data_IF_775570654851
#
_entry.id   IF_775570654851
#
_cell.length_a   1.000
_cell.length_b   1.000
_cell.length_c   1.000
_cell.angle_alpha   90.00
_cell.angle_beta   90.00
_cell.angle_gamma   90.00
#
_symmetry.space_group_name_H-M   'P 1'
#
loop_
_entity.id
_entity.type
_entity.pdbx_description
1 polymer ?
#
# COMPACT_ATOMS: atom_id res chain seq x y z
N UNK A 1 11.86 -38.17 39.23
CA UNK A 1 10.98 -37.10 38.62
C UNK A 1 11.19 -38.08 37.15
N UNK A 2 10.30 -37.15 36.39
CA UNK A 2 10.58 -37.50 34.72
C UNK A 2 9.56 -38.78 34.09
N UNK A 3 8.48 -38.26 34.57
CA UNK A 3 7.24 -39.04 33.73
C UNK A 3 5.58 -38.57 33.53
N UNK A 4 5.58 -37.57 33.98
CA UNK A 4 4.34 -36.58 33.83
C UNK A 4 4.72 -35.21 33.27
N UNK A 5 5.59 -34.96 33.00
CA UNK A 5 6.02 -33.35 32.15
C UNK A 5 6.03 -34.34 30.63
N UNK A 6 6.17 -35.34 30.45
CA UNK A 6 6.16 -35.77 28.60
C UNK A 6 4.72 -36.04 28.24
N UNK A 7 3.28 -36.84 29.10
CA UNK A 7 2.22 -36.67 28.62
C UNK A 7 1.65 -35.65 28.52
N UNK A 8 2.22 -34.58 28.50
CA UNK A 8 1.90 -32.96 28.33
C UNK A 8 1.79 -32.17 27.13
N UNK A 9 3.26 -32.54 26.84
CA UNK A 9 3.86 -32.40 25.29
C UNK A 9 3.10 -33.16 24.35
N UNK A 10 2.96 -34.17 24.36
CA UNK A 10 2.37 -35.07 22.86
C UNK A 10 0.28 -34.67 22.91
N UNK A 11 0.06 -34.07 23.90
CA UNK A 11 -1.27 -33.87 23.78
C UNK A 11 -1.59 -32.69 22.88
N UNK A 12 -0.53 -32.02 22.61
CA UNK A 12 -0.91 -30.27 22.27
C UNK A 12 -0.44 -30.90 20.03
N UNK A 13 0.16 -31.84 19.98
CA UNK A 13 0.63 -32.38 18.93
C UNK A 13 -0.50 -32.98 17.73
N UNK A 14 -1.84 -32.99 17.83
CA UNK A 14 -2.63 -33.69 17.20
C UNK A 14 -3.97 -33.36 16.96
N UNK A 15 -4.30 -32.36 16.34
CA UNK A 15 -5.48 -31.79 16.06
C UNK A 15 -5.35 -30.37 15.42
N UNK A 16 -4.66 -30.58 14.32
CA UNK A 16 -4.70 -29.55 13.16
C UNK A 16 -4.32 -29.84 12.14
N UNK A 17 -4.77 -30.90 11.44
CA UNK A 17 -4.91 -31.41 9.65
C UNK A 17 -6.07 -31.59 9.27
N UNK A 18 -6.74 -31.01 8.42
CA UNK A 18 -8.28 -31.85 7.75
C UNK A 18 -8.82 -30.39 7.38
N UNK A 19 -8.56 -29.38 6.27
CA UNK A 19 -8.79 -28.81 5.40
C UNK A 19 -7.47 -29.09 4.12
N UNK A 20 -7.84 -29.71 3.33
CA UNK A 20 -6.80 -29.74 2.22
C UNK A 20 -7.57 -28.88 1.27
N UNK A 21 -6.85 -27.97 1.12
CA UNK A 21 -7.11 -26.85 0.35
C UNK A 21 -6.88 -27.38 -1.56
N UNK A 22 -7.60 -27.25 -2.62
CA UNK A 22 -7.39 -28.32 -3.53
C UNK A 22 -6.46 -27.56 -4.42
N UNK A 23 -5.91 -26.38 -4.42
CA UNK A 23 -4.99 -25.44 -5.59
C UNK A 23 -3.75 -26.01 -5.07
N UNK A 24 -3.02 -26.37 -6.01
CA UNK A 24 -1.18 -26.49 -6.18
C UNK A 24 -1.03 -25.88 -6.98
N UNK A 25 -0.53 -25.16 -6.23
CA UNK A 25 0.96 -24.35 -6.32
C UNK A 25 1.77 -24.15 -5.05
N UNK A 26 2.94 -24.60 -5.98
CA UNK A 26 4.02 -24.55 -5.16
C UNK A 26 4.68 -23.48 -4.72
N UNK A 27 4.24 -22.15 -3.65
CA UNK A 27 4.43 -21.05 -3.17
C UNK A 27 5.71 -21.56 -2.41
N UNK A 28 6.54 -21.76 -2.23
CA UNK A 28 7.81 -21.37 -1.29
C UNK A 28 7.27 -20.54 -0.84
N UNK A 29 7.25 -20.53 0.46
CA UNK A 29 7.09 -19.84 1.37
C UNK A 29 8.46 -18.84 1.48
N UNK A 30 8.24 -17.38 0.66
CA UNK A 30 9.36 -16.65 0.72
C UNK A 30 9.77 -16.33 2.26
N UNK A 31 10.77 -17.01 2.54
CA UNK A 31 11.65 -16.30 3.78
C UNK A 31 12.63 -15.55 3.95
N UNK A 32 12.25 -14.44 4.21
CA UNK A 32 13.15 -13.39 4.27
C UNK A 32 14.26 -13.27 4.97
N UNK A 33 14.15 -14.17 6.16
CA UNK A 33 15.84 -14.69 6.89
C UNK A 33 16.58 -15.43 6.33
N UNK A 34 15.67 -16.90 5.43
CA UNK A 34 16.80 -17.31 4.27
C UNK A 34 17.38 -16.45 3.74
N UNK A 35 16.79 -15.69 3.01
CA UNK A 35 17.49 -14.46 1.93
C UNK A 35 18.56 -13.88 3.00
N UNK A 36 18.04 -13.41 3.89
CA UNK A 36 19.38 -12.44 4.17
C UNK A 36 20.73 -13.06 4.80
N UNK A 37 20.17 -14.23 5.40
CA UNK A 37 21.40 -15.19 5.78
C UNK A 37 22.25 -15.70 4.35
N UNK A 38 21.38 -15.68 3.38
CA UNK A 38 22.42 -16.19 1.91
C UNK A 38 23.39 -14.79 2.13
N UNK A 39 22.45 -13.45 2.07
CA UNK A 39 23.39 -12.31 1.56
C UNK A 39 24.43 -12.13 2.53
N UNK A 40 24.95 -13.34 3.39
CA UNK A 40 26.45 -12.91 4.54
C UNK A 40 25.89 -12.09 5.48
N UNK A 41 24.86 -11.70 5.45
CA UNK A 41 24.58 -10.35 6.96
C UNK A 41 24.43 -11.20 8.62
N UNK A 42 25.37 -10.10 9.25
CA UNK A 42 25.44 -10.93 10.82
C UNK A 42 23.46 -11.06 10.97
N UNK A 43 23.63 -11.98 12.30
CA UNK A 43 22.08 -12.30 12.57
C UNK A 43 21.47 -11.03 13.10
N UNK A 44 22.23 -10.66 14.13
CA UNK A 44 22.69 -8.77 14.46
C UNK A 44 21.63 -8.14 13.82
N UNK A 45 22.17 -8.23 12.24
CA UNK A 45 21.77 -7.28 11.04
C UNK A 45 20.42 -7.68 10.53
N UNK A 46 20.63 -9.19 11.06
CA UNK A 46 19.38 -9.62 10.23
C UNK A 46 17.88 -9.12 11.30
N UNK A 47 18.21 -9.61 12.90
CA UNK A 47 16.98 -9.06 13.91
C UNK A 47 16.67 -7.62 13.41
N UNK A 48 17.50 -6.70 13.24
CA UNK A 48 17.80 -5.34 13.00
C UNK A 48 16.48 -4.59 12.20
N UNK A 49 17.14 -5.61 10.72
CA UNK A 49 16.21 -5.48 9.47
C UNK A 49 14.61 -5.85 10.02
N UNK A 50 14.31 -6.97 10.82
CA UNK A 50 12.86 -8.41 11.12
C UNK A 50 12.35 -7.19 12.13
N UNK A 51 12.87 -6.21 13.33
CA UNK A 51 12.54 -5.48 14.06
C UNK A 51 12.11 -3.95 13.04
N UNK A 52 12.60 -3.64 12.14
CA UNK A 52 11.93 -2.71 11.70
C UNK A 52 11.02 -2.72 10.96
N UNK A 53 10.49 -4.48 11.05
CA UNK A 53 9.44 -4.51 10.27
C UNK A 53 9.82 -5.28 8.76
N UNK A 54 10.78 -5.37 8.48
CA UNK A 54 10.86 -5.92 6.75
C UNK A 54 11.00 -7.74 6.87
N UNK A 55 9.47 -7.43 7.19
CA UNK A 55 9.35 -9.48 6.99
C UNK A 55 8.65 -9.96 5.51
N UNK A 56 8.96 -9.21 4.31
CA UNK A 56 8.30 -10.02 3.17
C UNK A 56 9.25 -9.01 1.97
N UNK A 57 9.03 -9.84 0.64
CA UNK A 57 9.82 -9.95 -0.23
C UNK A 57 9.71 -8.20 -0.69
N UNK A 58 8.39 -8.00 -0.81
CA UNK A 58 7.71 -6.20 -0.93
C UNK A 58 8.25 -5.46 -0.30
N UNK A 59 8.72 -5.56 0.73
CA UNK A 59 9.63 -4.24 1.46
C UNK A 59 10.59 -4.15 0.88
N UNK A 60 11.57 -5.54 0.82
CA UNK A 60 12.82 -5.23 -0.35
C UNK A 60 12.77 -4.69 -1.44
N UNK A 61 11.75 -5.07 -2.23
CA UNK A 61 10.98 -4.53 -3.45
C UNK A 61 11.36 -2.82 -2.87
N UNK A 62 10.57 -2.36 -2.65
CA UNK A 62 10.21 -1.29 -2.17
C UNK A 62 11.32 -0.04 -1.12
N UNK A 63 12.23 -0.64 -0.81
CA UNK A 63 12.92 -0.04 0.08
C UNK A 63 13.80 1.05 -0.79
N UNK A 64 14.00 2.40 -0.18
CA UNK A 64 14.90 3.10 -0.82
C UNK A 64 16.14 3.90 -0.25
N UNK A 65 17.09 3.95 -0.63
CA UNK A 65 18.15 4.97 0.13
C UNK A 65 18.14 5.34 1.23
N UNK A 66 16.89 6.26 1.85
CA UNK A 66 16.80 7.00 3.18
C UNK A 66 16.12 5.59 3.79
N UNK A 67 15.66 4.91 3.30
CA UNK A 67 15.10 3.69 4.58
C UNK A 67 15.98 2.95 4.75
N UNK A 68 17.31 2.72 3.84
CA UNK A 68 18.50 2.12 4.45
C UNK A 68 19.48 2.67 5.37
N UNK A 69 19.25 3.93 4.81
CA UNK A 69 20.05 5.41 6.10
C UNK A 69 19.32 5.07 7.45
N UNK A 70 18.47 5.03 7.41
CA UNK A 70 17.26 4.93 8.58
C UNK A 70 17.55 3.81 9.27
N UNK A 71 17.59 2.56 8.61
CA UNK A 71 18.31 1.46 8.98
C UNK A 71 19.54 1.27 9.67
N UNK A 72 20.34 1.22 9.29
CA UNK A 72 21.91 1.94 9.17
C UNK A 72 22.12 3.13 9.93
N UNK A 73 22.03 4.32 11.00
CA UNK A 73 21.79 5.20 10.90
C UNK A 73 23.45 5.35 11.96
N UNK A 74 24.08 4.17 12.54
CA UNK A 74 25.41 4.25 13.17
C UNK A 74 26.36 4.07 12.24
N UNK A 75 27.30 4.89 12.65
CA UNK A 75 28.69 5.15 11.80
C UNK A 75 29.43 4.11 11.91
N UNK A 76 29.56 2.72 12.53
CA UNK A 76 29.62 1.79 13.47
C UNK A 76 29.20 0.76 12.31
N UNK A 77 27.62 1.03 11.45
CA UNK A 77 27.48 -0.31 10.73
C UNK A 77 27.66 0.18 9.62
N UNK A 78 28.42 0.68 8.86
CA UNK A 78 29.16 1.30 7.68
C UNK A 78 29.31 0.22 6.79
N UNK A 79 29.98 -1.08 7.25
CA UNK A 79 30.07 -1.94 6.66
C UNK A 79 28.51 -2.82 6.42
N UNK A 80 28.00 -3.40 7.05
CA UNK A 80 26.97 -4.09 6.66
C UNK A 80 26.03 -2.91 5.78
N UNK A 81 25.60 -2.01 6.39
CA UNK A 81 25.43 -0.67 4.89
C UNK A 81 25.80 -1.21 3.80
N UNK A 82 27.00 -1.02 3.27
CA UNK A 82 27.23 -1.37 1.86
C UNK A 82 27.04 -2.69 1.43
N UNK A 83 27.19 -4.05 2.96
CA UNK A 83 27.26 -5.05 2.17
C UNK A 83 25.57 -4.97 1.89
N UNK A 84 24.36 -4.78 2.72
CA UNK A 84 23.07 -4.77 2.42
C UNK A 84 22.84 -3.97 1.29
N UNK A 85 23.17 -2.71 0.93
CA UNK A 85 22.77 -2.40 -0.31
C UNK A 85 22.88 -3.10 -1.73
N UNK A 86 24.37 -3.16 -1.24
CA UNK A 86 25.01 -3.98 -3.21
C UNK A 86 24.08 -5.05 -3.27
N UNK A 87 23.96 -5.72 -1.87
CA UNK A 87 23.36 -7.13 -2.32
C UNK A 87 21.76 -7.05 -2.39
N UNK A 88 21.22 -6.25 -1.99
CA UNK A 88 19.70 -5.50 -2.66
C UNK A 88 19.40 -5.48 -3.69
N UNK A 89 20.34 -4.64 -3.96
CA UNK A 89 20.48 -3.80 -5.82
C UNK A 89 20.90 -5.07 -6.57
N UNK A 90 22.08 -6.18 -6.26
CA UNK A 90 21.74 -7.53 -7.34
C UNK A 90 20.34 -8.43 -7.16
N UNK A 91 20.24 -8.22 -6.07
CA UNK A 91 18.92 -9.27 -6.19
C UNK A 91 17.81 -8.14 -6.57
N UNK A 92 17.29 -7.35 -6.68
CA UNK A 92 16.74 -6.52 -7.49
C UNK A 92 16.69 -6.81 -8.86
N UNK A 93 18.05 -6.54 -9.32
CA UNK A 93 18.33 -6.75 -11.04
C UNK A 93 17.97 -8.25 -11.62
N UNK A 94 18.44 -8.88 -10.59
CA UNK A 94 18.43 -10.88 -10.49
C UNK A 94 16.92 -11.35 -11.25
N UNK A 95 15.77 -10.20 -10.41
CA UNK A 95 14.27 -10.65 -10.16
C UNK A 95 13.83 -9.42 -10.98
N UNK A 96 14.55 -8.48 -12.25
CA UNK A 96 13.39 -8.05 -12.97
C UNK A 96 12.96 -6.74 -12.19
N UNK A 97 13.68 -5.85 -11.17
CA UNK A 97 12.96 -4.91 -10.34
C UNK A 97 14.13 -3.74 -10.17
N UNK A 98 12.90 -2.69 -10.13
CA UNK A 98 13.96 -1.28 -10.74
C UNK A 98 14.87 -0.89 -9.53
N UNK A 99 16.02 -0.57 -10.21
CA UNK A 99 17.39 -0.34 -9.13
C UNK A 99 16.94 0.44 -8.52
N UNK A 100 17.74 0.51 -7.19
CA UNK A 100 17.50 1.36 -6.03
C UNK A 100 18.03 2.63 -6.32
N UNK A 101 16.46 3.42 -5.88
CA UNK A 101 16.58 4.78 -6.21
C UNK A 101 16.71 5.57 -4.93
N UNK A 102 17.23 6.83 -4.93
CA UNK A 102 16.54 7.86 -3.84
C UNK A 102 15.27 8.48 -4.63
N UNK A 103 14.36 8.79 -3.50
CA UNK A 103 13.31 9.28 -4.42
C UNK A 103 13.52 10.38 -5.03
N UNK A 104 12.65 10.63 -5.92
CA UNK A 104 12.91 12.04 -6.86
C UNK A 104 12.82 13.12 -6.73
N UNK A 105 12.89 13.05 -4.77
CA UNK A 105 12.75 14.73 -4.39
C UNK A 105 14.18 14.54 -4.15
N UNK A 106 14.79 14.98 -5.32
CA UNK A 106 15.68 16.29 -5.48
C UNK A 106 16.95 15.65 -6.75
N UNK A 107 16.37 16.48 -7.74
CA UNK A 107 17.01 16.98 -8.87
C UNK A 107 16.83 18.60 -8.91
N UNK A 108 17.44 19.43 -7.57
CA UNK A 108 17.12 20.88 -7.97
C UNK A 108 17.79 21.26 -9.82
N UNK A 109 17.21 21.97 -9.90
CA UNK A 109 17.26 22.95 -11.00
C UNK A 109 18.70 23.16 -11.13
N UNK A 110 19.60 22.68 -12.16
CA UNK A 110 20.59 23.55 -12.89
C UNK A 110 20.35 24.28 -13.78
N UNK A 111 19.69 25.71 -13.93
CA UNK A 111 19.68 26.33 -15.01
C UNK A 111 20.76 26.75 -15.65
N UNK A 112 20.86 26.20 -16.86
CA UNK A 112 21.83 26.32 -17.58
C UNK A 112 21.39 27.78 -18.70
N UNK A 113 21.57 28.28 -18.44
CA UNK A 113 21.79 30.34 -19.19
C UNK A 113 21.42 29.69 -20.50
N UNK A 114 20.85 30.26 -21.32
CA UNK A 114 20.88 30.33 -22.60
C UNK A 114 21.78 31.18 -23.60
N UNK A 115 23.12 31.56 -22.76
CA UNK A 115 23.88 32.57 -23.44
C UNK A 115 25.21 32.11 -23.92
N UNK A 116 25.22 30.22 -23.93
CA UNK A 116 26.78 30.10 -24.32
C UNK A 116 26.13 29.40 -25.86
N UNK A 117 26.31 29.87 -26.47
CA UNK A 117 26.15 29.45 -28.21
C UNK A 117 27.44 30.25 -28.40
N UNK A 118 28.73 29.18 -29.00
CA UNK A 118 29.18 29.55 -30.10
C UNK A 118 31.07 28.99 -30.04
N UNK A 119 31.67 28.10 -31.15
CA UNK A 119 32.62 27.24 -31.12
C UNK A 119 32.47 26.05 -30.65
N UNK A 120 32.43 24.71 -31.25
CA UNK A 120 33.04 23.62 -31.88
C UNK A 120 32.78 23.09 -32.95
N UNK A 121 33.82 23.44 -34.13
CA UNK A 121 33.67 22.27 -34.94
C UNK A 121 33.88 21.29 -34.83
N UNK A 122 33.23 19.87 -36.10
CA UNK A 122 33.17 18.99 -35.61
C UNK A 122 34.66 17.63 -36.03
N UNK A 123 34.54 17.06 -35.64
CA UNK A 123 35.14 15.74 -36.62
C UNK A 123 34.29 14.57 -36.63
N UNK A 124 34.21 14.27 -37.65
CA UNK A 124 34.29 13.08 -38.52
C UNK A 124 33.68 11.44 -38.13
N UNK A 125 32.50 11.08 -38.59
CA UNK A 125 32.44 9.60 -39.07
C UNK A 125 33.28 8.21 -38.17
N UNK A 126 32.17 7.57 -37.22
CA UNK A 126 32.14 6.18 -36.75
C UNK A 126 30.69 5.72 -37.32
N UNK A 127 30.78 4.78 -37.93
CA UNK A 127 29.13 4.05 -38.18
C UNK A 127 29.03 2.82 -37.18
N UNK A 128 28.00 2.89 -36.32
CA UNK A 128 27.69 2.09 -35.76
C UNK A 128 25.97 2.05 -35.50
N UNK A 129 25.21 1.71 -36.32
CA UNK A 129 24.32 0.71 -36.03
C UNK A 129 22.64 1.17 -34.72
N UNK A 130 21.10 2.00 -35.23
CA UNK A 130 20.65 1.65 -34.43
C UNK A 130 20.07 0.49 -33.90
N UNK A 131 19.85 0.56 -32.53
CA UNK A 131 19.05 -0.42 -31.82
C UNK A 131 17.85 -0.30 -32.25
N UNK A 132 17.06 -1.01 -32.78
CA UNK A 132 15.40 -1.09 -33.33
C UNK A 132 14.65 -0.42 -31.23
N UNK A 133 13.71 -0.63 -31.76
CA UNK A 133 13.03 0.33 -30.39
C UNK A 133 12.34 -1.12 -29.48
N UNK A 134 12.40 -1.81 -28.24
CA UNK A 134 11.75 -2.37 -27.35
C UNK A 134 10.07 -2.10 -27.42
N UNK A 135 9.07 -2.90 -27.50
CA UNK A 135 7.98 -2.72 -27.18
C UNK A 135 7.70 -2.01 -25.77
N UNK A 136 7.12 -0.66 -26.07
CA UNK A 136 6.97 -0.24 -24.43
C UNK A 136 5.78 -0.70 -24.08
N UNK A 137 6.32 -1.28 -23.13
CA UNK A 137 4.94 -1.88 -22.28
C UNK A 137 3.77 -0.85 -21.78
N UNK A 138 2.28 -1.21 -21.49
CA UNK A 138 1.37 -0.37 -21.67
C UNK A 138 1.29 0.37 -20.15
N UNK A 139 0.94 1.60 -20.65
CA UNK A 139 1.21 2.60 -19.51
C UNK A 139 -0.27 2.09 -18.32
N UNK A 140 0.37 1.36 -17.41
CA UNK A 140 -0.07 0.86 -15.89
C UNK A 140 -0.78 2.40 -16.14
N UNK A 141 -2.44 2.01 -15.62
CA UNK A 141 -3.50 3.03 -15.71
C UNK A 141 -3.31 4.16 -14.20
N UNK A 142 -2.92 5.25 -14.55
CA UNK A 142 -2.35 5.78 -13.17
C UNK A 142 -3.89 6.52 -12.73
N UNK A 143 -4.09 6.71 -11.76
CA UNK A 143 -5.28 7.43 -11.30
C UNK A 143 -5.46 8.73 -11.63
N UNK A 144 -6.23 8.98 -12.17
CA UNK A 144 -6.81 10.33 -12.91
C UNK A 144 -7.83 11.23 -12.54
N UNK A 145 -7.72 12.34 -11.30
CA UNK A 145 -8.07 13.03 -10.75
C UNK A 145 -9.17 13.85 -11.41
N UNK A 146 -8.80 14.75 -12.72
CA UNK A 146 -9.73 15.27 -13.35
C UNK A 146 -10.96 14.39 -13.69
N UNK A 147 -10.57 13.31 -14.36
CA UNK A 147 -11.62 12.41 -14.92
C UNK A 147 -12.59 11.53 -13.97
N UNK A 148 -11.92 11.69 -12.61
CA UNK A 148 -12.74 11.06 -11.93
C UNK A 148 -14.13 12.48 -11.41
N UNK A 149 -13.43 13.62 -11.44
CA UNK A 149 -14.13 14.56 -10.89
C UNK A 149 -15.16 14.88 -11.97
N UNK A 150 -14.42 14.32 -13.07
CA UNK A 150 -15.73 14.63 -14.61
C UNK A 150 -16.91 13.81 -14.47
N UNK A 151 -16.92 12.46 -14.36
CA UNK A 151 -17.79 11.26 -13.76
C UNK A 151 -19.19 11.84 -12.72
N UNK A 152 -19.07 12.94 -11.68
CA UNK A 152 -19.70 13.03 -10.87
C UNK A 152 -20.12 14.74 -10.94
N UNK A 153 -21.42 14.74 -10.68
CA UNK A 153 -22.33 16.38 -10.85
C UNK A 153 -21.39 17.12 -9.94
N UNK A 154 -21.19 16.20 -8.98
CA UNK A 154 -20.66 17.60 -7.70
C UNK A 154 -19.84 17.92 -7.91
N UNK A 155 -18.53 16.63 -8.69
CA UNK A 155 -17.22 16.93 -9.06
C UNK A 155 -16.90 18.14 -9.89
N UNK A 156 -17.81 17.89 -11.09
CA UNK A 156 -18.16 18.94 -11.87
C UNK A 156 -18.15 20.43 -11.08
N UNK A 157 -19.46 20.31 -9.95
CA UNK A 157 -18.83 21.75 -10.08
C UNK A 157 -18.20 22.16 -8.85
N UNK A 158 -17.08 21.12 -7.72
CA UNK A 158 -16.14 21.67 -7.27
C UNK A 158 -15.08 22.38 -8.03
N UNK A 159 -15.27 21.69 -9.67
CA UNK A 159 -14.16 22.76 -10.62
C UNK A 159 -14.25 23.83 -10.95
N UNK A 160 -15.92 23.96 -11.13
CA UNK A 160 -16.42 25.04 -11.38
C UNK A 160 -16.19 26.16 -10.99
N UNK A 161 -16.79 25.90 -8.96
CA UNK A 161 -16.42 27.29 -7.63
C UNK A 161 -14.79 27.14 -7.72
N UNK A 162 -14.15 26.14 -7.81
CA UNK A 162 -12.34 26.75 -8.02
C UNK A 162 -12.26 27.71 -8.80
N UNK A 163 -12.93 27.02 -10.21
CA UNK A 163 -12.61 28.29 -11.14
C UNK A 163 -13.20 30.02 -11.28
N UNK A 164 -13.85 29.45 -10.16
CA UNK A 164 -14.32 31.04 -9.82
C UNK A 164 -14.19 32.00 -8.41
N UNK A 165 -13.95 31.04 -7.90
CA UNK A 165 -13.67 31.79 -6.38
C UNK A 165 -12.06 31.44 -6.18
N UNK A 166 -11.26 30.88 -6.96
CA UNK A 166 -9.70 30.20 -7.28
C UNK A 166 -9.27 29.59 -5.95
N UNK A 167 -10.18 29.54 -4.93
CA UNK A 167 -9.81 28.29 -4.32
C UNK A 167 -10.94 27.45 -3.62
N UNK A 168 -10.96 26.01 -3.60
CA UNK A 168 -11.88 25.82 -2.61
C UNK A 168 -12.35 25.29 -1.05
N UNK A 169 -13.76 25.71 -0.77
CA UNK A 169 -14.40 25.59 0.25
C UNK A 169 -14.41 23.92 0.61
N UNK A 170 -14.38 24.51 2.09
CA UNK A 170 -14.32 23.47 3.31
C UNK A 170 -15.22 22.41 2.69
N UNK A 171 -16.04 22.47 2.61
CA UNK A 171 -17.59 21.74 1.59
C UNK A 171 -17.21 21.14 0.85
N UNK A 172 -16.68 22.20 -0.13
CA UNK A 172 -15.59 20.75 -1.59
C UNK A 172 -15.06 20.38 -1.69
N UNK A 173 -13.84 20.62 -0.51
CA UNK A 173 -12.84 19.86 -0.47
C UNK A 173 -13.40 18.40 1.08
N UNK A 174 -14.12 18.71 1.20
CA UNK A 174 -15.15 17.56 2.00
C UNK A 174 -15.38 17.03 1.10
N UNK A 175 -16.12 17.33 0.48
CA UNK A 175 -16.67 16.36 -1.28
C UNK A 175 -15.89 15.73 -1.91
N UNK A 176 -14.61 16.69 -2.31
CA UNK A 176 -13.65 15.85 -3.44
C UNK A 176 -12.99 14.63 -2.60
N UNK A 177 -13.20 14.70 -1.03
CA UNK A 177 -12.01 13.61 -0.73
C UNK A 177 -12.90 12.56 -0.45
N UNK A 178 -14.38 12.56 -0.79
CA UNK A 178 -16.28 10.98 -0.88
C UNK A 178 -15.49 11.17 -2.11
N UNK A 179 -15.63 11.86 -2.84
CA UNK A 179 -15.68 11.07 -4.35
C UNK A 179 -14.56 10.56 -4.52
N UNK A 180 -12.99 10.96 -4.16
CA UNK A 180 -11.51 9.99 -4.40
C UNK A 180 -12.13 8.62 -3.78
N UNK A 181 -12.32 8.80 -2.27
CA UNK A 181 -12.65 7.38 -1.71
C UNK A 181 -13.49 6.01 -2.00
N UNK A 182 -14.61 7.04 -2.76
CA UNK A 182 -15.67 6.19 -3.29
C UNK A 182 -15.46 5.01 -4.23
N UNK A 183 -14.71 6.40 -5.74
CA UNK A 183 -13.47 6.08 -6.51
C UNK A 183 -13.06 4.28 -6.34
N UNK A 184 -12.01 4.69 -5.50
CA UNK A 184 -11.48 3.67 -4.79
C UNK A 184 -11.93 2.45 -4.33
N UNK A 185 -12.56 2.72 -3.10
CA UNK A 185 -13.45 1.68 -2.46
C UNK A 185 -14.05 0.59 -3.56
N UNK A 186 -15.04 1.51 -4.44
CA UNK A 186 -15.51 0.74 -6.04
C UNK A 186 -14.90 -0.27 -6.44
N UNK A 187 -13.12 -0.30 -6.20
CA UNK A 187 -12.40 -1.13 -6.49
C UNK A 187 -12.22 -2.59 -5.69
N UNK A 188 -12.74 -2.51 -4.67
CA UNK A 188 -12.86 -3.17 -3.35
C UNK A 188 -11.08 -3.41 -3.31
N UNK A 189 -10.50 -2.46 -2.99
CA UNK A 189 -9.16 -2.41 -2.58
C UNK A 189 -8.96 -1.55 -1.30
N UNK A 190 -8.34 -2.02 -0.47
CA UNK A 190 -8.27 -1.28 0.94
C UNK A 190 -7.01 0.25 0.69
N UNK A 191 -7.38 1.41 0.91
CA UNK A 191 -6.93 1.92 0.62
C UNK A 191 -5.52 2.62 1.49
N UNK A 192 -4.17 2.09 0.64
CA UNK A 192 -2.84 2.13 0.96
C UNK A 192 -2.39 3.57 1.73
N UNK A 193 -1.20 3.81 2.54
CA UNK A 193 -0.45 4.72 2.72
C UNK A 193 -0.25 5.55 1.30
N UNK A 194 0.76 4.73 0.80
CA UNK A 194 0.69 5.72 -0.52
C UNK A 194 -0.20 5.61 -1.74
N UNK A 195 -1.68 5.54 -1.57
CA UNK A 195 -2.86 5.90 -2.10
C UNK A 195 -3.12 7.32 -1.60
N UNK A 196 -3.20 7.66 -0.56
CA UNK A 196 -3.33 8.74 0.32
C UNK A 196 -2.70 9.80 0.12
N UNK A 197 -1.66 9.38 0.14
CA UNK A 197 -0.08 10.18 -0.86
C UNK A 197 -0.76 10.24 -2.18
N UNK A 198 -0.45 9.66 -2.71
CA UNK A 198 -1.09 10.09 -4.41
C UNK A 198 -1.99 10.75 -4.44
N UNK A 199 -3.11 10.59 -3.95
CA UNK A 199 -4.20 11.33 -3.90
C UNK A 199 -4.26 12.81 -3.36
N UNK A 200 -3.45 13.02 -2.06
CA UNK A 200 -2.86 14.36 -1.87
C UNK A 200 -2.05 15.18 -2.61
N UNK A 201 -1.08 14.58 -3.75
CA UNK A 201 -0.21 15.13 -4.80
C UNK A 201 -1.67 15.36 -5.93
N UNK A 202 -2.19 14.78 -6.52
CA UNK A 202 -2.72 14.63 -7.42
C UNK A 202 -4.47 16.09 -7.15
N UNK A 203 -4.69 15.97 -6.14
CA UNK A 203 -5.46 17.30 -5.92
C UNK A 203 -4.80 18.47 -5.84
N UNK A 204 -3.54 18.47 -5.19
CA UNK A 204 -2.77 19.75 -5.58
C UNK A 204 -2.21 20.33 -6.87
N UNK A 205 -1.79 19.07 -7.45
CA UNK A 205 -1.93 19.43 -8.86
C UNK A 205 -3.11 20.24 -9.51
N UNK A 206 -4.06 19.41 -9.57
CA UNK A 206 -5.43 19.95 -10.01
C UNK A 206 -6.01 20.85 -9.35
N UNK A 207 -5.71 21.86 -8.45
CA UNK A 207 -5.97 22.97 -7.49
C UNK A 207 -4.75 23.48 -6.87
N UNK A 208 -3.83 23.83 -7.58
CA UNK A 208 -2.73 25.00 -6.94
C UNK A 208 -2.97 25.36 -5.81
N UNK A 209 -3.72 25.72 -5.43
CA UNK A 209 -3.96 26.60 -3.91
C UNK A 209 -4.35 25.67 -2.66
N UNK A 210 -4.34 24.31 -3.23
CA UNK A 210 -4.26 23.71 -2.05
C UNK A 210 -2.93 22.95 -1.22
N UNK A 211 -2.94 22.70 -0.18
CA UNK A 211 -2.11 22.20 0.58
C UNK A 211 -1.83 20.32 0.75
N UNK A 212 -0.89 20.05 0.43
CA UNK A 212 -1.15 18.39 0.97
C UNK A 212 -1.50 18.35 2.27
N UNK A 213 -0.77 18.50 3.17
CA UNK A 213 -0.98 18.21 4.39
C UNK A 213 -2.38 18.02 4.73
N UNK A 214 -3.62 19.44 4.07
CA UNK A 214 -5.10 19.50 4.42
C UNK A 214 -5.37 17.86 4.18
N UNK A 215 -5.22 17.53 2.87
CA UNK A 215 -5.61 16.15 2.76
C UNK A 215 -4.81 14.79 3.14
N UNK A 216 -3.30 14.94 3.88
CA UNK A 216 -2.92 13.49 4.21
C UNK A 216 -2.03 14.02 4.66
N UNK A 217 -1.68 13.67 6.03
CA UNK A 217 -0.29 13.54 6.53
C UNK A 217 0.04 12.76 7.46
N UNK A 218 0.98 11.77 6.76
CA UNK A 218 1.49 10.10 7.54
C UNK A 218 1.85 10.59 9.01
N UNK A 219 1.25 9.49 9.85
CA UNK A 219 1.82 9.46 11.32
C UNK A 219 3.38 9.89 11.35
N UNK A 220 3.85 10.31 12.38
CA UNK A 220 5.01 10.73 12.37
C UNK A 220 5.73 9.23 12.96
N UNK A 221 7.19 8.68 13.18
CA UNK A 221 7.45 7.77 13.29
C UNK A 221 7.35 7.40 14.61
N UNK A 222 6.41 7.65 15.49
CA UNK A 222 6.08 6.94 17.29
C UNK A 222 4.72 5.83 16.66
N UNK A 223 4.64 4.63 17.02
CA UNK A 223 3.58 3.62 16.85
C UNK A 223 2.19 4.22 17.16
N UNK A 224 2.14 5.37 18.09
CA UNK A 224 1.08 5.87 18.74
C UNK A 224 0.27 7.11 17.67
N UNK A 225 1.22 7.96 16.71
CA UNK A 225 0.41 9.19 15.92
C UNK A 225 -0.21 8.53 14.93
N UNK A 226 -1.36 8.42 14.96
CA UNK A 226 -2.54 8.50 13.61
C UNK A 226 -2.67 9.26 12.44
N UNK A 227 -2.30 8.07 11.39
CA UNK A 227 -2.83 9.53 10.10
C UNK A 227 -3.65 10.64 10.22
N UNK A 228 -3.06 11.95 10.00
CA UNK A 228 -4.24 12.58 9.71
C UNK A 228 -4.45 13.36 8.40
N UNK A 229 -5.65 14.09 8.71
CA UNK A 229 -5.96 15.00 6.85
C UNK A 229 -7.54 14.40 6.90
N UNK A 230 -8.20 15.45 5.83
CA UNK A 230 -9.41 15.11 4.80
C UNK A 230 -9.57 13.93 4.48
N UNK A 231 -8.79 13.48 3.89
CA UNK A 231 -8.93 12.18 2.89
C UNK A 231 -8.66 10.67 4.13
N UNK A 232 -8.07 10.77 5.25
CA UNK A 232 -7.84 9.75 6.26
C UNK A 232 -9.35 9.68 7.10
N UNK A 233 -9.86 10.83 7.52
CA UNK A 233 -10.80 11.12 8.51
C UNK A 233 -11.89 10.58 7.44
N UNK A 234 -12.05 10.83 6.31
CA UNK A 234 -13.28 10.36 5.73
C UNK A 234 -13.28 9.17 5.09
N UNK A 235 -12.02 8.57 5.06
CA UNK A 235 -11.79 7.13 4.95
C UNK A 235 -12.11 6.29 5.78
N UNK A 236 -12.25 6.39 7.31
CA UNK A 236 -12.30 6.33 7.92
C UNK A 236 -14.23 6.46 8.77
N UNK A 237 -14.39 7.12 8.07
CA UNK A 237 -15.78 7.39 8.45
C UNK A 237 -16.48 6.76 7.50
N UNK A 238 -16.27 6.89 6.31
CA UNK A 238 -16.96 5.60 5.46
C UNK A 238 -16.89 4.11 5.78
N UNK A 239 -15.75 3.75 6.16
CA UNK A 239 -15.12 2.18 6.67
C UNK A 239 -16.17 1.55 8.15
N UNK A 240 -16.73 2.73 8.46
CA UNK A 240 -17.39 2.87 10.16
C UNK A 240 -19.18 2.60 9.69
N UNK A 241 -19.54 3.66 8.53
CA UNK A 241 -20.61 3.22 8.07
C UNK A 241 -20.68 2.02 7.22
N UNK A 242 -19.75 1.28 6.87
CA UNK A 242 -20.18 0.38 5.91
C UNK A 242 -20.15 -0.63 6.81
N UNK A 243 -19.28 -0.80 8.34
CA UNK A 243 -19.13 -2.07 8.94
C UNK A 243 -20.83 -1.59 9.61
N UNK A 244 -20.73 -0.49 10.37
CA UNK A 244 -22.58 -0.56 10.76
C UNK A 244 -23.72 -1.18 9.92
N UNK A 245 -23.78 -0.98 8.63
CA UNK A 245 -24.87 -1.20 7.37
C UNK A 245 -24.77 -2.72 7.29
N UNK A 246 -23.17 -3.38 7.64
CA UNK A 246 -23.15 -4.74 7.80
C UNK A 246 -24.18 -5.44 9.06
N UNK A 247 -23.09 -4.79 10.03
CA UNK A 247 -23.97 -5.22 11.65
C UNK A 247 -25.38 -5.50 11.59
N UNK A 248 -26.37 -3.69 10.97
CA UNK A 248 -27.37 -3.83 11.03
C UNK A 248 -28.45 -5.03 10.16
N UNK A 249 -27.39 -5.43 9.09
CA UNK A 249 -27.99 -6.45 8.36
C UNK A 249 -28.09 -7.84 8.88
N UNK A 250 -27.03 -8.27 9.50
CA UNK A 250 -27.02 -9.47 10.29
C UNK A 250 -27.73 -9.31 11.41
N UNK A 251 -28.35 -7.93 12.33
CA UNK A 251 -29.42 -7.96 12.93
C UNK A 251 -30.78 -8.27 12.38
N UNK A 252 -31.10 -7.91 11.33
CA UNK A 252 -32.06 -8.21 10.68
C UNK A 252 -32.24 -9.51 9.85
N UNK A 253 -31.10 -9.97 9.38
CA UNK A 253 -30.90 -11.99 8.79
C UNK A 253 -31.84 -12.65 9.89
N UNK A 254 -30.68 -12.48 11.75
CA UNK A 254 -30.73 -13.27 12.60
C UNK A 254 -31.82 -12.99 13.47
N UNK A 255 -32.98 -11.36 13.30
CA UNK A 255 -34.60 -11.26 13.80
C UNK A 255 -35.60 -11.81 13.07
N UNK A 256 -34.94 -12.56 11.99
CA UNK A 256 -36.09 -13.55 11.26
C UNK A 256 -36.30 -14.37 11.66
N UNK A 257 -35.86 -15.34 12.14
CA UNK A 257 -36.18 -16.78 12.56
C UNK A 257 -37.41 -16.52 13.67
N UNK A 258 -38.52 -16.84 12.69
CA UNK A 258 -39.91 -16.91 13.56
C UNK A 258 -39.94 -18.22 14.37
N UNK A 259 -40.35 -18.17 15.29
CA UNK A 259 -40.40 -19.28 16.68
C UNK A 259 -41.16 -19.91 16.07
N UNK A 260 -40.77 -21.28 16.12
CA UNK A 260 -41.51 -22.59 15.59
C UNK A 260 -42.52 -22.60 16.64
N UNK A 261 -43.75 -22.37 16.04
CA UNK A 261 -45.30 -22.82 17.08
C UNK A 261 -45.71 -24.25 17.05
N UNK A 262 -45.18 -24.40 18.04
CA UNK A 262 -45.45 -26.16 19.22
C UNK A 262 -46.67 -26.11 18.87
N UNK A 263 -47.77 -26.69 18.07
CA UNK A 263 -49.06 -26.75 18.10
C UNK A 263 -49.46 -27.81 19.19
N UNK A 264 -50.37 -27.76 20.50
CA UNK A 264 -50.86 -28.49 20.94
C UNK A 264 -51.34 -29.92 20.04
N UNK A 265 -50.88 -31.47 21.23
CA UNK A 265 -51.46 -32.47 20.55
C UNK A 265 -52.44 -33.23 21.49
N UNK A 266 -54.14 -32.92 20.87
CA UNK A 266 -54.82 -34.01 21.38
C UNK A 266 -56.32 -33.91 20.47
N UNK A 267 -56.94 -34.58 20.24
CA UNK A 267 -57.34 -36.08 20.57
C UNK A 267 -57.70 -36.99 19.44
N UNK A 268 -58.22 -38.18 19.52
CA UNK A 268 -58.86 -39.17 20.36
C UNK A 268 -58.57 -40.66 20.04
N UNK A 269 -59.32 -41.15 20.77
CA UNK A 269 -60.05 -42.38 20.88
C UNK A 269 -60.53 -43.52 19.75
N UNK A 270 -60.28 -44.97 19.80
CA UNK A 270 -61.17 -46.06 19.18
C UNK A 270 -60.29 -46.95 18.98
N UNK A 271 -60.74 -48.30 19.23
CA UNK A 271 -61.43 -49.23 19.64
C UNK A 271 -61.03 -50.36 18.74
N UNK A 272 -60.40 -51.51 18.52
CA UNK A 272 -60.90 -52.38 18.02
C UNK A 272 -59.91 -53.88 18.73
#
# INVERSE_FOLDING_TARGET
MDNEEQVLLTTIKAERDDVADPLGGNYEIFDIQRLLRKWGLQQETINRLLFCGIKTEAHLRLMHHHHIEDIFKKDELIGEKIIFTGKLQNWRLMNEYRPLGCCPMATKDTPIDPRDLEDQDPPDADDSIPPDPLPEAPPEETFNLDKTLRKSPQGKQIILNHKKNGQLSHKDQTTLCRIILDHHMSLDTAVSRYQFEQYASSIVQLFPGEITETYYISGKMSATTQPTGLLYAQYKFMCTKVKQKKDLKRKKDKGNVQPVQSKPNEPDTITE
#
